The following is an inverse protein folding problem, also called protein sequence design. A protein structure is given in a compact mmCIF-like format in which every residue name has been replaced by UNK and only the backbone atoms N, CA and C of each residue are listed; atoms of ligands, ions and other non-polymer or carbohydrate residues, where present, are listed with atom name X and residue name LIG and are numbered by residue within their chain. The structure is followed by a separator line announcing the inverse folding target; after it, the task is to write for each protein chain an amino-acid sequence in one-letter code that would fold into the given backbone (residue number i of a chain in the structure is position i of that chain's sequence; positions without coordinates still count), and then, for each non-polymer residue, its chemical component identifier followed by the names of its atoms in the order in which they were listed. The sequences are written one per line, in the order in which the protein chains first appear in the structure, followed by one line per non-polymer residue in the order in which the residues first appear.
data_IF_020951150710
#
_entry.id   IF_020951150710
#
_cell.length_a   1.000
_cell.length_b   1.000
_cell.length_c   1.000
_cell.angle_alpha   90.00
_cell.angle_beta   90.00
_cell.angle_gamma   90.00
#
_symmetry.space_group_name_H-M   'P 1'
#
loop_
_entity.id
_entity.type
_entity.pdbx_description
1 polymer ?
#
# COMPACT_ATOMS: atom_id res chain seq x y z
N UNK A 1 -3.15 -15.75 -17.13
CA UNK A 1 -3.65 -15.77 -15.91
C UNK A 1 -2.71 -14.77 -14.62
N UNK A 2 -1.70 -13.49 -15.17
CA UNK A 2 -1.03 -12.47 -14.26
C UNK A 2 -1.16 -11.22 -13.63
N UNK A 3 -2.13 -11.11 -14.33
CA UNK A 3 -2.88 -9.45 -14.19
C UNK A 3 -3.56 -9.63 -13.10
N UNK A 4 -4.61 -10.67 -12.97
CA UNK A 4 -6.21 -10.74 -12.00
C UNK A 4 -5.40 -10.67 -10.39
N UNK A 5 -4.04 -10.97 -9.99
CA UNK A 5 -4.14 -10.70 -8.60
C UNK A 5 -3.60 -9.61 -8.52
N UNK A 6 -3.05 -8.91 -9.36
CA UNK A 6 -2.05 -8.08 -8.96
C UNK A 6 -2.94 -6.19 -8.97
N UNK A 7 -4.18 -6.66 -9.69
CA UNK A 7 -5.32 -5.82 -10.04
C UNK A 7 -6.00 -6.28 -8.96
N UNK A 8 -6.65 -7.21 -8.42
CA UNK A 8 -7.20 -7.50 -6.85
C UNK A 8 -6.25 -6.80 -5.78
N UNK A 9 -5.04 -6.66 -5.93
CA UNK A 9 -4.08 -6.00 -4.69
C UNK A 9 -4.35 -4.88 -5.01
N UNK A 10 -4.21 -4.20 -6.31
CA UNK A 10 -4.42 -2.81 -5.77
C UNK A 10 -5.88 -2.19 -5.72
N UNK A 11 -6.99 -2.82 -5.82
CA UNK A 11 -8.19 -2.99 -5.28
C UNK A 11 -8.74 -3.30 -3.63
N UNK A 12 -7.72 -4.04 -3.46
CA UNK A 12 -7.46 -4.39 -2.00
C UNK A 12 -6.72 -3.08 -1.32
N UNK A 13 -6.17 -2.60 -1.79
CA UNK A 13 -5.23 -1.25 -1.31
C UNK A 13 -6.07 -0.25 -1.79
N UNK A 14 -6.52 0.59 -2.04
CA UNK A 14 -7.13 1.18 -2.47
C UNK A 14 -8.65 1.33 -1.57
N UNK A 15 -9.18 0.12 -1.42
CA UNK A 15 -10.26 -0.28 -0.74
C UNK A 15 -10.09 0.09 0.60
N UNK A 16 -8.58 -0.30 1.52
CA UNK A 16 -7.84 -0.36 2.92
C UNK A 16 -7.49 1.29 2.95
N UNK A 17 -7.79 1.96 1.97
CA UNK A 17 -7.49 4.14 2.42
C UNK A 17 -8.84 4.18 2.65
N UNK A 18 -10.21 3.67 2.35
CA UNK A 18 -11.42 3.87 3.48
C UNK A 18 -11.36 4.04 4.71
N UNK A 19 -10.59 2.97 5.17
CA UNK A 19 -10.42 2.58 6.63
C UNK A 19 -9.96 4.38 7.20
N UNK A 20 -9.32 5.52 6.49
CA UNK A 20 -8.69 6.62 6.59
C UNK A 20 -9.65 7.85 6.54
N UNK A 21 -9.56 8.78 7.01
CA UNK A 21 -10.48 9.74 6.80
C UNK A 21 -10.49 9.98 5.09
N UNK A 22 -12.03 10.65 4.83
CA UNK A 22 -13.27 10.76 5.99
C UNK A 22 -14.22 9.78 6.08
N UNK A 23 -13.41 8.85 5.45
CA UNK A 23 -14.72 7.79 5.28
C UNK A 23 -14.40 6.66 7.07
N UNK A 24 -13.40 6.67 7.25
CA UNK A 24 -13.16 5.58 8.55
C UNK A 24 -14.01 4.58 8.72
N UNK A 25 -13.83 3.54 7.58
CA UNK A 25 -14.15 2.50 7.48
C UNK A 25 -13.47 1.54 7.99
N UNK A 26 -13.25 1.34 9.39
CA UNK A 26 -12.04 0.24 9.84
C UNK A 26 -12.16 -0.89 9.34
N UNK A 27 -13.18 -1.21 9.94
CA UNK A 27 -13.91 -2.50 9.54
C UNK A 27 -13.65 -3.40 8.41
N UNK A 28 -13.41 -2.46 7.43
CA UNK A 28 -13.04 -2.94 6.17
C UNK A 28 -11.67 -3.80 6.22
N UNK A 29 -10.84 -3.15 6.95
CA UNK A 29 -9.00 -3.87 7.13
C UNK A 29 -9.68 -5.64 7.48
N UNK A 30 -10.34 -5.98 8.13
CA UNK A 30 -10.85 -6.92 8.45
C UNK A 30 -11.37 -7.90 7.19
N UNK A 31 -11.28 -7.56 5.90
CA UNK A 31 -10.85 -8.43 4.67
C UNK A 31 -10.20 -7.85 3.71
N UNK A 32 -9.55 -6.65 4.00
CA UNK A 32 -8.77 -6.28 2.93
C UNK A 32 -7.75 -6.84 3.20
N UNK A 33 -6.89 -6.79 5.16
CA UNK A 33 -5.66 -7.97 4.94
C UNK A 33 -5.45 -9.08 4.97
N UNK A 34 -6.67 -9.79 5.47
CA UNK A 34 -6.63 -11.32 5.11
C UNK A 34 -6.59 -11.63 3.38
N UNK A 35 -7.45 -10.85 2.84
CA UNK A 35 -7.62 -10.94 1.08
C UNK A 35 -6.22 -10.88 0.65
N UNK A 36 -5.33 -9.98 1.14
CA UNK A 36 -3.92 -9.43 0.53
C UNK A 36 -2.95 -10.78 0.83
N UNK A 37 -2.94 -11.62 2.09
CA UNK A 37 -2.36 -12.68 2.86
C UNK A 37 -2.75 -13.59 1.82
N UNK A 38 -3.83 -14.19 1.66
CA UNK A 38 -4.57 -15.04 0.85
C UNK A 38 -3.88 -14.80 -0.71
N UNK A 39 -3.86 -13.83 -1.38
CA UNK A 39 -2.82 -13.85 -2.47
C UNK A 39 -1.49 -13.45 -2.63
N UNK A 40 -1.03 -13.34 -1.19
CA UNK A 40 0.37 -13.58 -0.96
C UNK A 40 1.20 -15.09 -0.39
N UNK A 41 0.04 -16.02 -0.04
CA UNK A 41 -0.06 -17.03 0.07
C UNK A 41 0.01 -18.21 -1.55
N UNK A 42 -0.73 -17.48 -2.38
CA UNK A 42 -1.19 -18.28 -3.56
C UNK A 42 0.33 -17.70 -4.68
N UNK A 43 1.17 -16.33 -3.90
CA UNK A 43 2.43 -16.23 -5.12
C UNK A 43 3.28 -17.35 -5.45
N UNK A 44 3.63 -17.38 -6.78
CA UNK A 44 4.66 -18.72 -7.12
C UNK A 44 5.95 -18.33 -6.87
N UNK A 45 5.97 -17.01 -6.25
CA UNK A 45 7.71 -16.49 -6.25
C UNK A 45 7.73 -15.50 -5.42
N UNK A 46 8.94 -14.94 -4.68
CA UNK A 46 8.87 -13.76 -3.73
C UNK A 46 9.09 -12.64 -4.24
N UNK A 47 9.33 -12.55 -6.27
CA UNK A 47 9.29 -11.17 -6.88
C UNK A 47 7.57 -11.26 -7.30
N UNK A 48 7.35 -12.21 -7.57
CA UNK A 48 5.82 -12.17 -7.66
C UNK A 48 4.89 -11.38 -5.55
N UNK A 49 5.30 -12.47 -4.80
CA UNK A 49 4.66 -11.55 -3.84
C UNK A 49 5.36 -10.11 -3.78
N UNK A 50 6.31 -9.74 -4.09
CA UNK A 50 6.68 -7.82 -4.23
C UNK A 50 5.67 -7.06 -5.01
N UNK A 51 5.22 -8.01 -6.26
CA UNK A 51 4.46 -7.41 -6.74
C UNK A 51 3.31 -6.75 -6.70
N UNK A 52 2.58 -8.09 -5.60
CA UNK A 52 1.45 -7.89 -5.04
C UNK A 52 1.58 -7.17 -4.33
N UNK A 53 2.43 -7.03 -2.92
CA UNK A 53 3.04 -6.12 -2.24
C UNK A 53 2.93 -4.23 -2.43
N UNK A 54 3.48 -4.39 -3.39
CA UNK A 54 3.69 -2.91 -4.46
C UNK A 54 2.22 -2.56 -4.70
N UNK A 55 1.63 -3.44 -5.37
CA UNK A 55 0.27 -3.03 -6.43
C UNK A 55 -0.91 -2.74 -4.66
N UNK A 56 -0.75 -3.79 -3.71
CA UNK A 56 -1.58 -3.15 -2.89
C UNK A 56 -1.07 -1.70 -2.39
N UNK A 57 0.40 -1.36 -1.45
CA UNK A 57 0.49 -0.61 -1.61
C UNK A 57 0.18 0.61 -2.25
N UNK A 58 0.31 0.83 -3.79
CA UNK A 58 0.11 2.05 -4.14
C UNK A 58 -0.95 1.91 -4.74
N UNK A 59 -2.05 1.10 -4.47
CA UNK A 59 -3.84 1.64 -4.14
C UNK A 59 -3.81 2.15 -3.37
N UNK A 60 -3.30 1.90 -1.53
CA UNK A 60 -3.43 2.61 -0.22
C UNK A 60 -3.11 3.64 -0.41
N UNK A 61 -1.81 4.08 -0.92
CA UNK A 61 -1.44 5.35 -1.12
C UNK A 61 -2.09 6.32 -1.85
N UNK A 62 -2.43 5.79 -3.28
CA UNK A 62 -3.15 6.17 -4.23
C UNK A 62 -4.04 6.93 -4.01
N UNK A 63 -5.21 6.17 -3.78
CA UNK A 63 -6.34 6.69 -3.07
C UNK A 63 -6.35 7.75 -1.89
N UNK A 64 -5.21 7.21 -0.94
CA UNK A 64 -5.76 7.93 0.14
C UNK A 64 -4.74 9.25 0.08
N UNK A 65 -3.69 9.67 -1.04
CA UNK A 65 -2.72 10.61 -1.01
C UNK A 65 -3.24 11.43 -2.52
N UNK A 66 -4.68 11.50 -2.36
CA UNK A 66 -5.47 12.05 -3.47
C UNK A 66 -5.69 13.53 -3.89
N UNK A 67 -5.59 13.96 -2.69
CA UNK A 67 -5.17 15.65 -2.13
C UNK A 67 -3.97 15.86 -2.27
N UNK A 68 -2.98 15.46 -2.56
CA UNK A 68 -1.80 15.97 -2.67
C UNK A 68 -2.17 16.47 -4.14
N UNK A 69 -2.69 16.98 -5.18
CA UNK A 69 -3.24 16.78 -6.48
C UNK A 69 -3.33 18.29 -5.91
N UNK A 70 -4.50 18.30 -4.95
CA UNK A 70 -4.74 19.61 -4.62
C UNK A 70 -4.17 20.88 -4.50
N UNK A 71 -2.43 20.79 -3.95
CA UNK A 71 -1.48 21.59 -3.96
C UNK A 71 -1.49 22.46 -5.32
N UNK A 72 -0.95 21.77 -6.38
CA UNK A 72 -1.17 22.63 -7.47
C UNK A 72 -1.77 23.36 -7.57
N UNK A 73 -2.81 23.40 -7.29
CA UNK A 73 -4.07 24.46 -7.77
C UNK A 73 -3.37 25.68 -7.40
N UNK A 74 -2.49 25.74 -6.30
CA UNK A 74 -2.25 27.05 -5.99
C UNK A 74 -1.33 27.63 -6.93
N UNK A 75 -1.02 27.12 -8.12
CA UNK A 75 -0.08 27.67 -9.26
C UNK A 75 -0.52 26.95 -10.49
N UNK A 76 -1.62 26.81 -11.03
CA UNK A 76 -2.35 25.75 -12.15
C UNK A 76 -1.50 25.69 -13.10
N UNK A 77 -1.59 27.34 -13.43
CA UNK A 77 -0.98 27.96 -14.91
C UNK A 77 0.60 27.17 -15.29
N UNK A 78 1.03 27.23 -14.13
CA UNK A 78 2.42 26.09 -14.26
C UNK A 78 2.37 24.42 -14.23
N UNK A 79 1.43 24.03 -13.56
CA UNK A 79 1.62 22.81 -12.78
C UNK A 79 0.26 22.23 -13.57
N UNK A 80 -0.59 22.54 -14.17
CA UNK A 80 -1.37 22.01 -14.67
C UNK A 80 -1.16 20.34 -15.16
N UNK A 81 0.22 20.35 -15.80
CA UNK A 81 0.27 18.65 -16.35
C UNK A 81 0.66 18.19 -15.68
N UNK A 82 1.06 18.22 -14.50
CA UNK A 82 1.15 17.04 -13.11
C UNK A 82 0.18 17.05 -12.81
N UNK A 83 -0.91 17.48 -12.89
CA UNK A 83 -2.39 17.26 -11.88
C UNK A 83 -2.44 15.23 -12.13
N UNK A 84 -2.49 14.79 -13.00
CA UNK A 84 -3.01 13.29 -12.94
C UNK A 84 -0.95 12.78 -12.53
N UNK A 85 -0.38 13.17 -12.23
CA UNK A 85 1.16 12.29 -12.03
C UNK A 85 1.60 13.07 -10.71
N UNK A 86 0.71 13.39 -9.91
CA UNK A 86 1.13 13.87 -8.32
C UNK A 86 1.29 12.96 -7.89
N UNK A 87 -0.20 12.78 -7.79
CA UNK A 87 -0.83 11.63 -6.67
C UNK A 87 -0.30 10.34 -7.06
N UNK A 88 -0.47 9.79 -8.21
CA UNK A 88 0.20 8.18 -8.53
C UNK A 88 1.69 8.61 -8.56
N UNK A 89 2.41 9.60 -8.66
CA UNK A 89 3.97 9.64 -8.89
C UNK A 89 4.51 9.80 -7.16
N UNK A 90 4.07 10.43 -6.18
CA UNK A 90 3.99 10.36 -4.84
C UNK A 90 3.88 8.81 -4.40
N UNK A 91 2.75 8.15 -4.81
CA UNK A 91 2.35 7.11 -3.81
C UNK A 91 3.05 6.15 -3.91
N UNK A 92 3.47 5.80 -5.64
CA UNK A 92 4.59 5.04 -6.37
C UNK A 92 6.12 4.57 -5.09
N UNK A 93 6.62 5.36 -4.64
CA UNK A 93 8.13 5.08 -4.04
C UNK A 93 7.40 5.02 -2.84
N UNK A 94 6.31 5.64 -2.08
CA UNK A 94 6.04 5.03 -0.93
C UNK A 94 5.45 3.85 -0.63
N UNK A 95 5.02 3.17 -1.48
CA UNK A 95 4.16 1.94 -1.86
C UNK A 95 5.27 0.79 -1.65
N UNK A 96 6.75 1.09 -1.84
CA UNK A 96 7.57 -0.18 -2.00
C UNK A 96 7.91 0.07 -0.87
N UNK A 97 7.41 0.77 0.60
CA UNK A 97 7.88 0.08 2.14
C UNK A 97 6.50 -1.35 2.13
N UNK A 98 5.36 -1.50 1.30
CA UNK A 98 4.56 -2.29 1.68
C UNK A 98 5.11 -3.77 0.74
N UNK A 99 6.33 -3.51 0.30
CA UNK A 99 6.49 -5.37 -0.30
C UNK A 99 7.52 -5.70 0.58
N UNK A 100 7.90 -4.66 1.63
CA UNK A 100 8.52 -5.65 2.83
C UNK A 100 7.78 -6.60 3.77
N UNK A 101 6.73 -6.24 4.19
CA UNK A 101 5.85 -7.59 4.98
C UNK A 101 5.51 -8.18 3.41
N UNK A 102 4.95 -7.89 2.65
CA UNK A 102 4.52 -8.94 1.34
C UNK A 102 5.79 -9.91 1.43
N UNK A 103 6.76 -9.49 0.89
CA UNK A 103 7.89 -10.68 0.63
C UNK A 103 8.28 -11.28 2.48
N UNK A 104 7.82 -11.11 3.52
CA UNK A 104 8.24 -11.34 4.96
C UNK A 104 6.67 -12.51 4.82
N UNK A 105 6.13 -12.17 4.31
CA UNK A 105 4.98 -13.16 4.93
C UNK A 105 5.03 -14.46 3.29
N UNK A 106 5.31 -13.87 2.87
CA UNK A 106 5.62 -14.88 1.01
C UNK A 106 6.24 -16.51 1.70
N UNK A 107 7.86 -15.71 2.79
CA UNK A 107 8.71 -16.30 3.38
C UNK A 107 8.08 -17.29 4.20
N UNK A 108 7.51 -16.92 5.04
CA UNK A 108 6.49 -17.16 6.63
C UNK A 108 5.84 -18.62 6.08
N UNK A 109 5.92 -19.88 7.14
CA UNK A 109 5.75 -20.65 6.86
C UNK A 109 3.81 -20.21 7.05
N UNK A 110 3.06 -20.89 6.83
CA UNK A 110 1.20 -20.89 6.87
C UNK A 110 1.14 -20.97 8.35
N UNK A 111 -0.28 -20.41 7.97
CA UNK A 111 -0.51 -19.80 9.53
C UNK A 111 -0.52 -18.54 10.37
N UNK A 112 -0.40 -18.94 11.77
CA UNK A 112 0.05 -17.46 12.31
C UNK A 112 1.15 -16.90 12.26
N UNK A 113 1.85 -17.97 11.52
CA UNK A 113 3.43 -17.64 11.79
C UNK A 113 3.51 -16.61 10.31
N UNK A 114 2.74 -16.60 9.24
CA UNK A 114 3.11 -15.90 8.38
C UNK A 114 2.00 -14.54 8.63
N UNK A 115 1.10 -14.56 9.57
CA UNK A 115 0.35 -13.34 10.24
C UNK A 115 1.12 -12.47 10.83
N UNK A 116 2.08 -12.63 11.74
CA UNK A 116 3.16 -12.49 12.19
C UNK A 116 4.39 -11.59 11.87
N UNK A 117 4.69 -12.54 10.93
CA UNK A 117 5.75 -12.24 10.30
C UNK A 117 5.39 -10.76 9.14
N UNK A 118 3.89 -11.18 9.03
CA UNK A 118 3.48 -9.69 7.89
C UNK A 118 3.39 -8.76 8.73
N UNK A 119 2.72 -8.55 10.37
CA UNK A 119 2.44 -7.61 11.11
C UNK A 119 3.92 -6.51 11.41
N UNK A 120 4.34 -7.74 12.04
CA UNK A 120 5.64 -7.07 12.31
C UNK A 120 6.51 -6.44 11.54
N UNK A 121 6.79 -7.22 10.30
CA UNK A 121 7.48 -6.30 9.20
C UNK A 121 6.74 -4.96 8.58
N UNK A 122 5.68 -5.29 8.61
CA UNK A 122 4.75 -4.26 8.57
C UNK A 122 5.10 -3.03 9.12
N UNK A 123 4.87 -3.19 10.21
CA UNK A 123 5.56 -1.77 11.59
C UNK A 123 6.87 -1.66 11.01
N UNK A 124 7.48 -2.43 11.03
CA UNK A 124 9.30 -1.95 10.65
C UNK A 124 9.42 -1.38 9.81
N UNK A 125 8.43 -1.46 8.61
CA UNK A 125 8.29 -0.84 6.70
C UNK A 125 7.81 0.44 7.46
N UNK A 126 6.56 0.94 8.12
CA UNK A 126 6.22 1.88 8.82
C UNK A 126 7.07 2.96 9.51
N UNK A 127 8.16 2.38 10.45
CA UNK A 127 9.11 3.35 11.16
C UNK A 127 10.30 3.55 10.17
N UNK A 128 10.30 2.50 9.05
CA UNK A 128 11.30 3.08 8.10
C UNK A 128 11.39 4.05 7.82
N UNK A 129 9.68 3.63 6.94
CA UNK A 129 9.30 5.22 6.01
C UNK A 129 9.17 6.85 6.84
N UNK A 130 9.08 5.84 8.13
CA UNK A 130 8.92 7.67 8.75
C UNK A 130 10.12 8.45 8.75
N UNK A 131 11.74 7.40 8.58
CA UNK A 131 13.01 8.16 8.97
C UNK A 131 13.46 8.51 7.81
N UNK A 132 13.36 7.44 6.88
CA UNK A 132 14.08 7.42 4.77
C UNK A 132 13.68 8.69 4.69
N UNK A 133 14.73 9.43 3.86
CA UNK A 133 14.05 10.51 3.21
C UNK A 133 13.05 11.72 3.56
N UNK A 134 14.24 11.83 4.77
CA UNK A 134 13.17 12.85 5.78
C UNK A 134 12.04 12.16 6.48
N UNK A 135 11.45 11.30 5.75
CA UNK A 135 10.45 10.91 6.82
C UNK A 135 8.67 10.65 5.30
N UNK A 136 7.95 10.64 5.12
CA UNK A 136 6.25 10.60 4.82
C UNK A 136 5.26 9.75 5.35
N UNK A 137 5.61 9.35 6.78
CA UNK A 137 4.29 8.79 7.32
C UNK A 137 2.65 9.03 7.53
N UNK A 138 2.80 9.33 6.06
CA UNK A 138 1.09 9.64 5.86
C UNK A 138 0.02 7.79 5.61
N UNK A 139 -1.08 8.27 5.53
CA UNK A 139 -1.75 7.06 4.97
C UNK A 139 -1.36 5.29 6.22
N UNK A 140 -1.11 5.71 7.64
CA UNK A 140 -0.91 4.53 8.42
C UNK A 140 -1.88 3.97 8.95
N UNK A 141 -1.79 2.68 8.59
CA UNK A 141 -2.96 1.49 8.68
C UNK A 141 -3.70 1.27 10.08
N UNK A 142 -2.88 1.99 11.12
CA UNK A 142 -3.29 1.58 12.79
C UNK A 142 -3.00 2.80 13.28
N UNK A 143 -3.24 4.52 12.87
CA UNK A 143 -3.88 5.51 13.26
C UNK A 143 -5.18 5.57 13.05
#
# INVERSE_FOLDING_TARGET
MVRKPLLAALGLGAASALALPPVHAVPLLLVTLPALLGLLAGAASWRRAAWIGLAFGWGHHLAGLYWVTHALFTDIERWWWLVPLAAPGLALPVAVFSVIPAVAAWWAAPGWRRVLAFSGAWVLAEMLRGVLFTGFPWNLIGT
#
